data_IF_477760467265
#
_entry.id   IF_477760467265
#
_cell.length_a   1.000
_cell.length_b   1.000
_cell.length_c   1.000
_cell.angle_alpha   90.00
_cell.angle_beta   90.00
_cell.angle_gamma   90.00
#
_symmetry.space_group_name_H-M   'P 1'
#
loop_
_entity.id
_entity.type
_entity.pdbx_description
1 polymer ?
2 non-polymer ?
3 water ?
#
# COMPACT_ATOMS: atom_id res chain seq x y z
N UNK A 1 6.91 29.59 14.10
CA UNK A 1 5.96 29.38 13.01
C UNK A 1 6.58 29.95 11.74
N UNK A 2 6.41 29.25 10.63
CA UNK A 2 7.00 29.65 9.35
C UNK A 2 5.89 29.90 8.33
N UNK A 3 6.16 30.79 7.39
CA UNK A 3 5.18 31.21 6.40
C UNK A 3 5.42 30.47 5.10
N UNK A 4 4.35 29.91 4.53
CA UNK A 4 4.40 29.22 3.24
C UNK A 4 4.05 30.19 2.12
N UNK A 5 4.96 30.33 1.17
CA UNK A 5 4.74 31.12 -0.05
C UNK A 5 4.46 30.15 -1.18
N UNK A 6 3.20 30.04 -1.56
CA UNK A 6 2.77 29.08 -2.57
C UNK A 6 2.76 29.78 -3.93
N UNK A 7 3.29 29.11 -4.94
CA UNK A 7 3.42 29.68 -6.27
C UNK A 7 3.12 28.60 -7.30
N UNK A 8 2.67 29.04 -8.47
CA UNK A 8 2.25 28.11 -9.50
C UNK A 8 0.87 27.52 -9.21
N UNK A 9 0.52 26.53 -10.01
CA UNK A 9 -0.78 25.88 -9.93
C UNK A 9 -0.62 24.42 -9.50
N UNK A 10 -1.48 23.98 -8.60
CA UNK A 10 -1.33 22.66 -8.00
C UNK A 10 -1.39 21.58 -9.08
N UNK A 11 -0.49 20.61 -8.98
CA UNK A 11 -0.46 19.54 -9.95
C UNK A 11 0.24 19.88 -11.26
N UNK A 12 0.82 21.06 -11.39
CA UNK A 12 1.45 21.48 -12.63
C UNK A 12 2.95 21.65 -12.39
N UNK A 13 3.69 21.80 -13.49
CA UNK A 13 5.15 21.83 -13.39
C UNK A 13 5.68 23.10 -12.72
N UNK A 14 4.87 24.15 -12.66
CA UNK A 14 5.30 25.40 -12.03
C UNK A 14 4.98 25.49 -10.55
N UNK A 15 4.32 24.48 -9.98
CA UNK A 15 3.93 24.56 -8.58
C UNK A 15 5.16 24.51 -7.70
N UNK A 16 5.20 25.36 -6.68
CA UNK A 16 6.38 25.49 -5.84
C UNK A 16 5.98 26.11 -4.52
N UNK A 17 6.52 25.57 -3.43
CA UNK A 17 6.26 26.08 -2.09
C UNK A 17 7.58 26.53 -1.48
N UNK A 18 7.62 27.80 -1.09
CA UNK A 18 8.79 28.40 -0.45
C UNK A 18 8.43 28.78 0.99
N UNK A 19 9.45 28.82 1.84
CA UNK A 19 9.27 29.11 3.25
C UNK A 19 9.91 30.45 3.60
N UNK A 20 9.26 31.19 4.49
CA UNK A 20 9.79 32.44 5.00
C UNK A 20 9.46 32.55 6.47
N UNK A 21 10.28 33.32 7.20
CA UNK A 21 9.93 33.71 8.57
C UNK A 21 8.71 34.61 8.56
N UNK A 22 8.30 35.07 9.74
CA UNK A 22 7.23 36.04 9.82
C UNK A 22 7.75 37.45 9.61
N UNK A 23 9.06 37.62 9.51
CA UNK A 23 9.66 38.85 9.03
C UNK A 23 9.44 39.06 7.54
N UNK A 24 9.22 37.99 6.78
CA UNK A 24 9.24 38.02 5.34
C UNK A 24 10.52 37.46 4.75
N UNK A 25 11.57 37.34 5.56
CA UNK A 25 12.83 36.76 5.12
C UNK A 25 12.63 35.34 4.61
N UNK A 26 13.07 35.08 3.39
CA UNK A 26 13.02 33.73 2.86
C UNK A 26 14.07 32.85 3.53
N UNK A 27 13.79 31.55 3.59
CA UNK A 27 14.76 30.63 4.19
C UNK A 27 14.53 29.22 3.67
N UNK A 28 15.61 28.44 3.66
CA UNK A 28 15.59 27.06 3.19
C UNK A 28 15.03 26.14 4.27
N UNK A 29 14.02 25.33 3.97
CA UNK A 29 13.54 24.34 4.95
C UNK A 29 14.59 23.31 5.32
N UNK A 30 15.58 23.07 4.46
CA UNK A 30 16.63 22.09 4.76
C UNK A 30 17.79 22.72 5.53
N UNK A 31 18.19 23.94 5.16
CA UNK A 31 19.37 24.56 5.73
C UNK A 31 19.07 25.44 6.94
N UNK A 32 18.00 26.24 6.91
CA UNK A 32 17.85 27.29 7.89
C UNK A 32 16.80 27.02 8.96
N UNK A 33 16.05 25.92 8.85
CA UNK A 33 15.13 25.52 9.91
C UNK A 33 15.89 24.67 10.93
N UNK A 34 15.84 25.02 12.22
CA UNK A 34 16.53 24.20 13.22
C UNK A 34 15.92 22.82 13.33
N UNK A 35 16.77 21.81 13.48
CA UNK A 35 16.28 20.44 13.65
C UNK A 35 15.52 20.30 14.97
N UNK A 36 16.00 20.96 16.03
CA UNK A 36 15.36 20.94 17.34
C UNK A 36 14.65 22.27 17.59
N UNK A 37 13.33 22.33 17.47
CA UNK A 37 12.65 23.63 17.65
C UNK A 37 12.81 24.22 19.05
N UNK A 38 13.02 23.40 20.08
CA UNK A 38 13.30 23.89 21.43
C UNK A 38 14.63 23.34 21.96
N UNK A 39 15.61 23.17 21.07
CA UNK A 39 16.90 22.71 21.49
C UNK A 39 16.93 21.21 21.79
N UNK A 40 18.15 20.67 21.86
CA UNK A 40 18.32 19.24 22.09
C UNK A 40 17.98 18.84 23.52
N UNK A 41 17.83 19.80 24.43
CA UNK A 41 17.54 19.51 25.83
C UNK A 41 16.06 19.59 26.17
N UNK A 42 15.20 19.82 25.18
CA UNK A 42 13.77 19.85 25.43
C UNK A 42 13.28 18.47 25.85
N UNK A 43 12.36 18.45 26.81
CA UNK A 43 11.73 17.21 27.25
C UNK A 43 10.23 17.47 27.27
N UNK A 44 9.42 16.73 26.49
CA UNK A 44 9.80 15.66 25.56
C UNK A 44 10.59 16.19 24.37
N UNK A 45 11.50 15.35 23.85
CA UNK A 45 12.36 15.78 22.77
C UNK A 45 11.56 15.94 21.48
N UNK A 46 11.67 17.11 20.87
CA UNK A 46 10.95 17.45 19.65
C UNK A 46 11.92 17.65 18.50
N UNK A 47 11.55 17.13 17.33
CA UNK A 47 12.25 17.38 16.10
C UNK A 47 11.31 18.09 15.15
N UNK A 48 11.84 19.01 14.36
CA UNK A 48 11.00 19.64 13.34
C UNK A 48 10.94 18.75 12.11
N UNK A 49 9.75 18.69 11.52
CA UNK A 49 9.51 17.92 10.31
C UNK A 49 9.02 18.86 9.22
N UNK A 50 9.68 18.82 8.06
CA UNK A 50 9.24 19.53 6.88
C UNK A 50 8.33 18.59 6.10
N UNK A 51 7.04 18.93 6.04
CA UNK A 51 6.07 18.08 5.36
C UNK A 51 6.21 18.31 3.85
N UNK A 52 6.53 17.25 3.13
CA UNK A 52 6.61 17.29 1.68
C UNK A 52 5.39 16.69 1.01
N UNK A 53 4.95 15.51 1.45
CA UNK A 53 3.81 14.83 0.86
C UNK A 53 2.69 14.71 1.90
N UNK A 54 1.58 15.40 1.71
CA UNK A 54 0.49 15.34 2.70
C UNK A 54 -0.16 13.98 2.74
N UNK A 55 -0.73 13.67 3.90
CA UNK A 55 -1.54 12.47 4.08
C UNK A 55 -2.60 12.38 2.98
N UNK A 56 -2.71 11.20 2.38
CA UNK A 56 -3.73 10.86 1.38
C UNK A 56 -3.49 11.56 0.03
N UNK A 57 -2.22 11.74 -0.35
CA UNK A 57 -1.86 12.21 -1.67
C UNK A 57 -0.79 11.29 -2.25
N UNK A 58 -0.46 11.48 -3.53
CA UNK A 58 0.50 10.61 -4.19
C UNK A 58 1.48 11.33 -5.09
N UNK A 59 1.40 12.65 -5.23
CA UNK A 59 2.41 13.37 -6.01
C UNK A 59 3.72 13.39 -5.24
N UNK A 60 4.82 13.11 -5.95
CA UNK A 60 6.13 13.02 -5.32
C UNK A 60 6.70 14.42 -5.16
N UNK A 61 6.24 15.10 -4.11
CA UNK A 61 6.77 16.41 -3.76
C UNK A 61 8.02 16.23 -2.92
N UNK A 62 9.05 17.04 -3.22
CA UNK A 62 10.31 16.95 -2.50
C UNK A 62 10.99 18.31 -2.50
N UNK A 63 11.79 18.56 -1.46
CA UNK A 63 12.67 19.71 -1.46
C UNK A 63 13.67 19.61 -2.60
N UNK A 64 13.81 20.69 -3.36
CA UNK A 64 14.75 20.74 -4.49
C UNK A 64 16.07 21.31 -3.97
N UNK A 65 16.98 20.41 -3.60
CA UNK A 65 18.19 20.82 -2.90
C UNK A 65 19.15 21.62 -3.78
N UNK A 66 19.04 21.53 -5.10
CA UNK A 66 19.91 22.31 -5.98
C UNK A 66 19.49 23.77 -6.08
N UNK A 67 18.20 24.05 -5.85
CA UNK A 67 17.68 25.39 -6.11
C UNK A 67 17.90 26.29 -4.90
N UNK A 68 17.96 27.61 -5.11
CA UNK A 68 18.10 28.52 -3.97
C UNK A 68 16.90 28.44 -3.04
N UNK A 69 17.18 28.33 -1.75
CA UNK A 69 16.22 28.18 -0.67
C UNK A 69 15.52 26.84 -0.68
N UNK A 70 15.97 25.90 -1.51
CA UNK A 70 15.51 24.51 -1.51
C UNK A 70 13.98 24.39 -1.43
N UNK A 71 13.27 24.93 -2.44
CA UNK A 71 11.80 24.87 -2.41
C UNK A 71 11.29 23.46 -2.63
N UNK A 72 10.03 23.27 -2.27
CA UNK A 72 9.36 21.99 -2.46
C UNK A 72 8.62 22.05 -3.79
N UNK A 73 8.93 21.11 -4.68
CA UNK A 73 8.30 21.01 -5.99
C UNK A 73 8.08 19.53 -6.28
N UNK A 74 7.32 19.27 -7.34
CA UNK A 74 7.04 17.88 -7.72
C UNK A 74 8.23 17.31 -8.49
N UNK A 75 8.60 16.08 -8.14
CA UNK A 75 9.70 15.41 -8.81
C UNK A 75 9.37 15.17 -10.28
N UNK A 76 10.42 15.14 -11.10
CA UNK A 76 10.28 14.92 -12.54
C UNK A 76 10.91 13.60 -12.93
N UNK A 77 10.28 12.93 -13.91
CA UNK A 77 10.86 11.78 -14.60
C UNK A 77 11.93 12.26 -15.59
N UNK A 78 12.70 11.31 -16.12
CA UNK A 78 13.67 11.65 -17.17
C UNK A 78 12.95 12.17 -18.40
N UNK A 79 11.74 11.66 -18.64
CA UNK A 79 10.81 12.18 -19.64
C UNK A 79 10.52 13.65 -19.40
N UNK A 80 10.73 14.14 -18.18
CA UNK A 80 10.34 15.47 -17.82
C UNK A 80 8.89 15.61 -17.41
N UNK A 81 8.14 14.51 -17.39
CA UNK A 81 6.77 14.52 -16.90
C UNK A 81 6.76 14.47 -15.38
N UNK A 82 5.69 14.99 -14.80
CA UNK A 82 5.54 14.97 -13.35
C UNK A 82 5.47 13.53 -12.83
N UNK A 83 6.24 13.25 -11.79
CA UNK A 83 6.32 11.91 -11.22
C UNK A 83 5.38 11.80 -10.03
N UNK A 84 4.60 10.72 -10.00
CA UNK A 84 3.77 10.37 -8.86
C UNK A 84 4.16 8.99 -8.37
N UNK A 85 3.90 8.73 -7.09
CA UNK A 85 3.97 7.36 -6.62
C UNK A 85 2.82 6.55 -7.21
N UNK A 86 3.04 5.25 -7.36
CA UNK A 86 2.00 4.39 -7.93
C UNK A 86 0.82 4.24 -6.99
N UNK A 87 1.00 4.53 -5.70
CA UNK A 87 -0.04 4.37 -4.70
C UNK A 87 -0.12 5.62 -3.84
N UNK A 88 -1.31 5.86 -3.29
CA UNK A 88 -1.50 6.98 -2.37
C UNK A 88 -0.82 6.69 -1.04
N UNK A 89 -0.10 7.69 -0.52
CA UNK A 89 0.49 7.60 0.80
C UNK A 89 -0.54 8.01 1.85
N UNK A 90 -0.73 7.15 2.86
CA UNK A 90 -1.80 7.34 3.83
C UNK A 90 -1.35 8.11 5.08
N UNK A 91 -0.17 8.71 5.05
CA UNK A 91 0.34 9.44 6.20
C UNK A 91 1.13 10.65 5.71
N UNK A 92 1.15 11.71 6.54
CA UNK A 92 2.01 12.84 6.24
C UNK A 92 3.46 12.40 6.19
N UNK A 93 4.18 12.87 5.17
CA UNK A 93 5.51 12.38 4.88
C UNK A 93 6.42 13.54 4.51
N UNK A 94 7.67 13.48 4.96
CA UNK A 94 8.61 14.53 4.69
C UNK A 94 10.02 14.21 5.13
N UNK A 95 10.73 15.20 5.68
CA UNK A 95 12.13 15.02 6.00
C UNK A 95 12.51 15.91 7.18
N UNK A 96 13.59 15.53 7.84
CA UNK A 96 14.17 16.32 8.93
C UNK A 96 15.11 17.37 8.36
N UNK A 97 14.97 18.64 8.75
CA UNK A 97 15.94 19.64 8.32
C UNK A 97 17.33 19.35 8.88
N UNK A 98 18.34 19.84 8.17
CA UNK A 98 19.73 19.76 8.62
C UNK A 98 20.14 18.31 8.89
N UNK A 99 19.67 17.41 8.05
CA UNK A 99 20.07 16.01 8.09
C UNK A 99 20.50 15.59 6.69
N UNK A 100 21.42 14.64 6.63
CA UNK A 100 21.91 14.12 5.36
C UNK A 100 22.36 12.69 5.59
N UNK A 101 21.77 11.76 4.83
CA UNK A 101 22.15 10.35 4.95
C UNK A 101 23.39 10.14 4.07
N UNK A 102 24.52 10.55 4.61
CA UNK A 102 25.81 10.50 3.95
C UNK A 102 26.08 9.10 3.41
N UNK A 103 26.20 8.92 2.09
CA UNK A 103 26.65 7.63 1.56
C UNK A 103 28.08 7.39 2.00
N UNK A 104 28.75 6.39 1.43
CA UNK A 104 30.16 6.18 1.76
C UNK A 104 30.38 5.85 3.23
N UNK A 105 29.32 5.88 4.03
CA UNK A 105 29.42 5.55 5.45
C UNK A 105 28.73 4.21 5.60
N UNK A 106 29.45 3.17 6.00
CA UNK A 106 28.90 1.82 5.83
C UNK A 106 28.07 1.35 7.02
N UNK A 107 26.90 0.77 6.71
CA UNK A 107 26.04 0.27 7.74
C UNK A 107 26.50 -1.07 8.29
N UNK A 108 25.98 -1.40 9.48
CA UNK A 108 26.26 -2.67 10.09
C UNK A 108 25.74 -3.86 9.30
N UNK A 109 25.84 -5.05 9.88
CA UNK A 109 25.41 -6.26 9.19
C UNK A 109 23.90 -6.47 9.30
N UNK A 110 23.25 -5.79 10.25
CA UNK A 110 21.79 -5.78 10.34
C UNK A 110 21.12 -5.04 9.20
N UNK A 111 21.83 -4.16 8.51
CA UNK A 111 21.29 -3.43 7.38
C UNK A 111 21.94 -3.87 6.07
N UNK A 112 22.47 -5.09 6.04
CA UNK A 112 23.13 -5.65 4.85
C UNK A 112 24.28 -4.78 4.38
N UNK A 113 24.94 -4.07 5.31
CA UNK A 113 26.05 -3.17 5.01
C UNK A 113 25.67 -2.09 4.01
N UNK A 114 24.38 -1.80 3.86
CA UNK A 114 23.90 -0.80 2.92
C UNK A 114 24.41 0.59 3.29
N UNK A 115 24.49 1.46 2.28
CA UNK A 115 25.02 2.80 2.49
C UNK A 115 23.87 3.82 2.54
N UNK A 116 24.22 5.05 2.93
CA UNK A 116 23.23 6.10 3.04
C UNK A 116 22.57 6.42 1.70
N UNK A 117 21.28 6.83 1.78
CA UNK A 117 20.51 7.16 0.57
C UNK A 117 20.94 8.46 -0.08
N UNK A 118 21.75 9.27 0.60
CA UNK A 118 22.21 10.52 0.04
C UNK A 118 21.24 11.68 0.16
N UNK A 119 20.07 11.48 0.75
CA UNK A 119 19.04 12.49 0.90
C UNK A 119 18.86 12.90 2.36
N UNK A 120 18.12 13.98 2.63
CA UNK A 120 17.70 14.25 4.01
C UNK A 120 16.87 13.10 4.57
N UNK A 121 17.00 12.89 5.88
CA UNK A 121 16.37 11.73 6.53
C UNK A 121 14.86 11.83 6.45
N UNK A 122 14.23 10.73 6.04
CA UNK A 122 12.78 10.69 5.84
C UNK A 122 12.06 10.41 7.15
N UNK A 123 10.87 10.99 7.28
CA UNK A 123 10.04 10.82 8.46
C UNK A 123 8.58 10.66 8.04
N UNK A 124 7.89 9.71 8.67
CA UNK A 124 6.46 9.50 8.48
C UNK A 124 5.75 9.97 9.75
N UNK A 125 4.80 10.88 9.59
CA UNK A 125 4.00 11.39 10.69
C UNK A 125 2.65 10.69 10.67
N UNK A 126 2.26 10.10 11.80
CA UNK A 126 1.14 9.16 11.85
C UNK A 126 -0.12 9.80 12.39
N UNK A 127 -0.12 11.11 12.61
CA UNK A 127 -1.29 11.79 13.14
C UNK A 127 -2.47 11.77 12.18
N UNK A 128 -3.63 12.12 12.73
CA UNK A 128 -4.87 12.05 11.96
C UNK A 128 -5.05 13.22 11.01
N UNK A 129 -4.55 14.40 11.37
CA UNK A 129 -4.79 15.62 10.60
C UNK A 129 -3.89 15.69 9.37
N UNK A 130 -4.48 16.11 8.25
CA UNK A 130 -3.72 16.33 7.02
C UNK A 130 -2.93 17.62 7.13
N UNK A 131 -1.62 17.54 6.90
CA UNK A 131 -0.70 18.66 6.96
C UNK A 131 -0.37 19.17 5.57
N UNK A 132 -0.15 20.47 5.41
CA UNK A 132 0.04 21.04 4.06
C UNK A 132 1.46 20.84 3.56
N UNK A 133 1.58 20.92 2.22
CA UNK A 133 2.90 20.93 1.61
C UNK A 133 3.69 22.12 2.12
N UNK A 134 4.90 21.86 2.61
CA UNK A 134 5.71 22.91 3.17
C UNK A 134 5.45 23.23 4.63
N UNK A 135 4.52 22.54 5.27
CA UNK A 135 4.31 22.72 6.69
C UNK A 135 5.52 22.27 7.50
N UNK A 136 5.75 22.96 8.62
CA UNK A 136 6.81 22.62 9.55
C UNK A 136 6.17 22.36 10.90
N UNK A 137 6.26 21.13 11.37
CA UNK A 137 5.62 20.74 12.63
C UNK A 137 6.62 20.05 13.55
N UNK A 138 6.61 20.37 14.85
CA UNK A 138 7.44 19.62 15.79
C UNK A 138 6.84 18.24 16.04
N UNK A 139 7.68 17.22 16.00
CA UNK A 139 7.23 15.84 16.14
C UNK A 139 8.06 15.14 17.20
N UNK A 140 7.45 14.16 17.85
CA UNK A 140 8.15 13.25 18.75
C UNK A 140 8.41 11.95 18.01
N UNK A 141 9.67 11.52 18.01
CA UNK A 141 10.08 10.34 17.26
C UNK A 141 9.68 9.08 18.03
N UNK A 142 9.06 8.13 17.33
CA UNK A 142 8.54 6.92 17.94
C UNK A 142 9.28 5.65 17.52
N UNK A 143 9.96 5.65 16.39
CA UNK A 143 10.59 4.46 15.87
C UNK A 143 11.06 4.67 14.45
N UNK A 144 11.60 3.60 13.88
CA UNK A 144 12.19 3.69 12.55
C UNK A 144 12.23 2.32 11.89
N UNK A 145 11.90 2.29 10.61
CA UNK A 145 12.01 1.10 9.79
C UNK A 145 13.22 1.24 8.88
N UNK A 146 14.04 0.20 8.81
CA UNK A 146 15.29 0.25 8.04
C UNK A 146 15.04 -0.38 6.67
N UNK A 147 14.42 0.39 5.79
CA UNK A 147 14.15 -0.09 4.44
C UNK A 147 15.43 -0.08 3.62
N UNK A 148 15.63 -1.13 2.82
CA UNK A 148 16.77 -1.25 1.92
C UNK A 148 16.26 -1.15 0.49
N UNK A 149 16.61 -0.07 -0.20
CA UNK A 149 16.19 0.17 -1.57
C UNK A 149 17.42 0.03 -2.46
N UNK A 150 17.59 -1.15 -3.05
CA UNK A 150 18.71 -1.43 -3.93
C UNK A 150 20.06 -1.08 -3.35
N UNK A 151 20.44 -1.74 -2.26
CA UNK A 151 21.71 -1.50 -1.63
C UNK A 151 21.82 -0.20 -0.88
N UNK A 152 20.79 0.64 -0.89
CA UNK A 152 20.79 1.90 -0.16
C UNK A 152 19.94 1.75 1.10
N UNK A 153 20.49 2.16 2.24
CA UNK A 153 19.73 2.21 3.48
C UNK A 153 18.83 3.43 3.47
N UNK A 154 17.52 3.21 3.51
CA UNK A 154 16.53 4.29 3.40
C UNK A 154 15.62 4.22 4.62
N UNK A 155 16.07 4.82 5.71
CA UNK A 155 15.30 4.84 6.96
C UNK A 155 13.96 5.54 6.74
N UNK A 156 12.92 4.99 7.37
CA UNK A 156 11.63 5.67 7.49
C UNK A 156 11.36 5.83 8.98
N UNK A 157 11.66 7.02 9.51
CA UNK A 157 11.43 7.31 10.91
C UNK A 157 9.94 7.56 11.12
N UNK A 158 9.38 7.00 12.18
CA UNK A 158 7.98 7.19 12.53
C UNK A 158 7.89 8.20 13.67
N UNK A 159 6.95 9.14 13.55
CA UNK A 159 6.87 10.23 14.51
C UNK A 159 5.41 10.64 14.67
N UNK A 160 5.14 11.39 15.74
CA UNK A 160 3.80 11.88 16.02
C UNK A 160 3.88 13.39 16.23
N UNK A 161 2.95 14.10 15.59
CA UNK A 161 2.92 15.56 15.65
C UNK A 161 2.53 16.05 17.05
N UNK A 162 3.27 17.02 17.57
CA UNK A 162 2.84 17.67 18.81
C UNK A 162 1.54 18.42 18.55
N UNK A 163 0.57 18.20 19.42
CA UNK A 163 -0.77 18.71 19.22
C UNK A 163 -1.77 17.69 18.75
N UNK A 164 -1.31 16.57 18.21
CA UNK A 164 -2.20 15.45 17.93
C UNK A 164 -2.72 14.89 19.25
N UNK A 165 -4.00 14.48 19.31
CA UNK A 165 -4.57 14.05 20.60
C UNK A 165 -3.79 12.93 21.29
N UNK A 166 -3.14 12.03 20.54
CA UNK A 166 -2.43 10.91 21.15
C UNK A 166 -0.96 11.21 21.43
N UNK A 167 -0.53 12.46 21.32
CA UNK A 167 0.88 12.80 21.45
C UNK A 167 1.44 12.31 22.79
N UNK A 168 0.84 12.73 23.90
CA UNK A 168 1.35 12.37 25.21
C UNK A 168 1.22 10.88 25.50
N UNK A 169 0.38 10.17 24.75
CA UNK A 169 0.16 8.75 24.97
C UNK A 169 1.07 7.86 24.12
N UNK A 170 1.71 8.41 23.10
CA UNK A 170 2.59 7.66 22.22
C UNK A 170 4.04 8.03 22.50
N UNK A 171 4.83 7.05 22.92
CA UNK A 171 6.25 7.27 23.15
C UNK A 171 7.16 6.22 22.50
N UNK A 172 6.62 5.09 22.04
CA UNK A 172 7.43 4.10 21.35
C UNK A 172 6.54 3.28 20.41
N UNK A 173 7.18 2.37 19.68
CA UNK A 173 6.46 1.48 18.76
C UNK A 173 5.34 0.73 19.48
N UNK A 174 5.61 0.27 20.70
CA UNK A 174 4.62 -0.53 21.42
C UNK A 174 3.32 0.22 21.63
N UNK A 175 3.41 1.53 21.92
CA UNK A 175 2.20 2.33 22.07
C UNK A 175 1.44 2.45 20.76
N UNK A 176 2.16 2.55 19.64
CA UNK A 176 1.51 2.64 18.34
C UNK A 176 0.79 1.33 18.03
N UNK A 177 1.48 0.20 18.22
CA UNK A 177 0.85 -1.09 18.03
C UNK A 177 -0.38 -1.26 18.91
N UNK A 178 -0.37 -0.64 20.10
CA UNK A 178 -1.48 -0.80 21.04
C UNK A 178 -2.65 0.11 20.71
N UNK A 179 -2.38 1.39 20.44
CA UNK A 179 -3.42 2.38 20.28
C UNK A 179 -3.75 2.73 18.82
N UNK A 180 -2.96 2.21 17.86
CA UNK A 180 -3.16 2.51 16.43
C UNK A 180 -2.84 1.24 15.64
N UNK A 181 -3.78 0.30 15.64
CA UNK A 181 -3.54 -0.97 14.96
C UNK A 181 -3.41 -0.77 13.46
N UNK A 182 -2.44 -1.46 12.86
CA UNK A 182 -2.20 -1.40 11.44
C UNK A 182 -1.33 -0.25 10.97
N UNK A 183 -0.95 0.67 11.86
CA UNK A 183 -0.13 1.81 11.43
C UNK A 183 1.29 1.37 11.12
N UNK A 184 1.94 0.67 12.06
CA UNK A 184 3.30 0.21 11.82
C UNK A 184 3.37 -0.78 10.66
N UNK A 185 2.56 -1.85 10.61
CA UNK A 185 2.63 -2.74 9.43
C UNK A 185 2.14 -2.06 8.16
N UNK A 186 1.18 -1.14 8.25
CA UNK A 186 0.75 -0.42 7.06
C UNK A 186 1.86 0.39 6.44
N UNK A 187 2.69 1.03 7.28
CA UNK A 187 3.81 1.81 6.76
C UNK A 187 4.89 0.89 6.20
N UNK A 188 5.18 -0.22 6.91
CA UNK A 188 6.19 -1.15 6.41
C UNK A 188 5.77 -1.75 5.07
N UNK A 189 4.53 -2.19 4.96
CA UNK A 189 4.08 -2.83 3.73
C UNK A 189 3.95 -1.81 2.59
N UNK A 190 3.64 -0.55 2.93
CA UNK A 190 3.57 0.48 1.89
C UNK A 190 4.92 0.67 1.22
N UNK A 191 5.97 0.87 2.03
CA UNK A 191 7.30 1.10 1.47
C UNK A 191 7.96 -0.16 0.96
N UNK A 192 7.48 -1.35 1.37
CA UNK A 192 8.00 -2.58 0.80
C UNK A 192 7.55 -2.77 -0.64
N UNK A 193 6.30 -2.39 -0.95
CA UNK A 193 5.66 -2.76 -2.20
C UNK A 193 5.53 -1.62 -3.20
N UNK A 194 5.73 -0.37 -2.80
CA UNK A 194 5.29 0.75 -3.63
C UNK A 194 6.09 0.92 -4.91
N UNK A 195 7.25 0.28 -5.04
CA UNK A 195 8.04 0.39 -6.27
C UNK A 195 7.96 -0.87 -7.12
N UNK A 196 7.07 -1.80 -6.79
CA UNK A 196 6.84 -2.95 -7.66
C UNK A 196 6.27 -2.55 -9.02
N UNK A 197 5.26 -1.68 -9.12
CA UNK A 197 4.77 -1.33 -10.46
C UNK A 197 5.75 -0.50 -11.25
N UNK A 198 6.54 0.35 -10.60
CA UNK A 198 7.45 1.23 -11.32
C UNK A 198 8.79 0.56 -11.64
N UNK A 199 9.30 -0.26 -10.72
CA UNK A 199 10.63 -0.82 -10.86
C UNK A 199 10.68 -2.34 -10.77
N UNK A 200 9.54 -3.00 -10.56
CA UNK A 200 9.48 -4.46 -10.45
C UNK A 200 10.41 -4.99 -9.36
N UNK A 201 10.53 -4.24 -8.27
CA UNK A 201 11.37 -4.62 -7.14
C UNK A 201 10.53 -4.60 -5.88
N UNK A 202 10.77 -5.59 -5.02
CA UNK A 202 10.22 -5.60 -3.67
C UNK A 202 11.34 -5.24 -2.71
N UNK A 203 11.14 -4.18 -1.93
CA UNK A 203 12.18 -3.72 -1.03
C UNK A 203 12.34 -4.68 0.15
N UNK A 204 13.48 -4.60 0.80
CA UNK A 204 13.77 -5.36 2.01
C UNK A 204 13.87 -4.42 3.19
N UNK A 205 13.93 -5.01 4.38
CA UNK A 205 14.09 -4.26 5.61
C UNK A 205 15.20 -4.89 6.45
N UNK A 206 16.10 -4.05 6.95
CA UNK A 206 17.11 -4.51 7.89
C UNK A 206 16.51 -4.79 9.25
N UNK A 207 17.37 -5.29 10.14
CA UNK A 207 16.98 -5.59 11.52
C UNK A 207 15.78 -6.55 11.57
N UNK A 208 15.76 -7.51 10.64
CA UNK A 208 14.70 -8.51 10.56
C UNK A 208 13.31 -7.87 10.44
N UNK A 209 13.24 -6.74 9.72
CA UNK A 209 12.02 -5.99 9.43
C UNK A 209 11.41 -5.33 10.67
N UNK A 210 12.10 -5.35 11.80
CA UNK A 210 11.53 -4.78 13.02
C UNK A 210 11.46 -3.26 12.93
N UNK A 211 10.45 -2.69 13.59
CA UNK A 211 10.42 -1.26 13.82
C UNK A 211 11.30 -0.98 15.02
N UNK A 212 12.45 -0.34 14.79
CA UNK A 212 13.38 -0.08 15.86
C UNK A 212 12.74 0.86 16.90
N UNK A 213 13.11 0.69 18.17
CA UNK A 213 12.48 1.52 19.21
C UNK A 213 12.81 3.00 19.05
N UNK A 214 12.04 3.81 19.79
CA UNK A 214 12.17 5.26 19.69
C UNK A 214 13.60 5.73 19.96
N UNK A 215 14.24 5.14 20.97
CA UNK A 215 15.60 5.54 21.31
C UNK A 215 16.56 5.26 20.16
N UNK A 216 16.41 4.13 19.49
CA UNK A 216 17.23 3.85 18.31
C UNK A 216 16.93 4.85 17.19
N UNK A 217 15.65 5.19 17.02
CA UNK A 217 15.29 6.15 15.98
C UNK A 217 15.80 7.55 16.30
N UNK A 218 15.90 7.90 17.58
CA UNK A 218 16.54 9.16 17.94
C UNK A 218 17.99 9.18 17.49
N UNK A 219 18.70 8.07 17.67
CA UNK A 219 20.10 7.99 17.27
C UNK A 219 20.25 8.03 15.75
N UNK A 220 19.28 7.49 15.01
CA UNK A 220 19.30 7.59 13.56
C UNK A 220 19.26 9.06 13.14
N UNK A 221 18.40 9.86 13.78
CA UNK A 221 18.30 11.28 13.45
C UNK A 221 19.58 12.01 13.83
N UNK A 222 20.12 11.72 15.02
CA UNK A 222 21.36 12.37 15.46
C UNK A 222 22.48 12.13 14.45
N UNK A 223 22.69 10.87 14.06
CA UNK A 223 23.78 10.55 13.15
C UNK A 223 23.63 11.28 11.82
N UNK A 224 22.41 11.32 11.26
CA UNK A 224 22.19 12.07 10.04
C UNK A 224 22.38 13.56 10.25
N UNK A 225 22.05 14.05 11.45
CA UNK A 225 22.30 15.46 11.76
C UNK A 225 23.79 15.77 11.75
N UNK A 226 24.61 14.84 12.28
CA UNK A 226 26.05 15.06 12.33
C UNK A 226 26.67 14.98 10.93
N UNK A 227 26.16 14.09 10.08
CA UNK A 227 26.59 14.06 8.68
C UNK A 227 26.39 15.41 8.02
N UNK A 228 25.23 16.02 8.23
CA UNK A 228 24.96 17.33 7.65
C UNK A 228 25.90 18.39 8.21
N UNK A 229 26.02 18.44 9.55
CA UNK A 229 26.87 19.43 10.19
C UNK A 229 28.33 19.30 9.75
N UNK A 230 28.79 18.07 9.53
CA UNK A 230 30.16 17.87 9.08
C UNK A 230 30.40 18.52 7.72
N UNK A 231 29.38 18.58 6.87
CA UNK A 231 29.50 19.26 5.58
C UNK A 231 29.73 20.75 5.76
N UNK A 232 29.34 21.31 6.90
CA UNK A 232 29.41 22.74 7.16
C UNK A 232 30.67 23.14 7.91
N UNK A 233 31.44 22.18 8.40
CA UNK A 233 32.51 22.47 9.35
C UNK A 233 33.72 23.11 8.65
N UNK A 234 34.50 23.82 9.45
CA UNK A 234 35.81 24.31 9.06
C UNK A 234 36.87 23.42 9.69
N UNK A 235 38.08 23.48 9.13
CA UNK A 235 39.22 22.69 9.60
C UNK A 235 38.86 21.20 9.69
N UNK B 1 -7.51 -22.43 -22.72
CA UNK B 1 -8.86 -22.83 -22.43
C UNK B 1 -10.05 -21.85 -22.68
N UNK B 2 -10.00 -20.58 -22.28
CA UNK B 2 -11.09 -19.65 -22.58
C UNK B 2 -10.52 -18.52 -23.43
N UNK B 3 -11.34 -17.97 -24.31
CA UNK B 3 -10.91 -16.97 -25.26
C UNK B 3 -11.30 -15.59 -24.79
N UNK B 4 -10.34 -14.66 -24.80
CA UNK B 4 -10.62 -13.27 -24.44
C UNK B 4 -10.89 -12.49 -25.72
N UNK B 5 -12.06 -11.89 -25.81
CA UNK B 5 -12.38 -10.97 -26.91
C UNK B 5 -12.30 -9.55 -26.35
N UNK B 6 -11.19 -8.88 -26.62
CA UNK B 6 -10.91 -7.56 -26.08
C UNK B 6 -11.33 -6.50 -27.10
N UNK B 7 -11.99 -5.46 -26.61
CA UNK B 7 -12.48 -4.39 -27.47
C UNK B 7 -12.28 -3.06 -26.74
N UNK B 8 -12.11 -2.00 -27.53
CA UNK B 8 -11.81 -0.70 -26.96
C UNK B 8 -10.35 -0.63 -26.49
N UNK B 9 -10.05 0.47 -25.79
CA UNK B 9 -8.72 0.72 -25.27
C UNK B 9 -8.78 0.73 -23.75
N UNK B 10 -7.75 0.14 -23.12
CA UNK B 10 -7.81 -0.26 -21.73
C UNK B 10 -8.14 0.88 -20.77
N UNK B 11 -7.76 2.10 -21.08
CA UNK B 11 -8.04 3.18 -20.17
C UNK B 11 -9.30 3.99 -20.44
N UNK B 12 -10.10 3.61 -21.43
CA UNK B 12 -11.26 4.40 -21.84
C UNK B 12 -12.56 3.66 -21.60
N UNK B 13 -13.65 4.40 -21.76
CA UNK B 13 -14.98 3.92 -21.42
C UNK B 13 -15.46 2.82 -22.36
N UNK B 14 -14.85 2.67 -23.53
CA UNK B 14 -15.28 1.64 -24.47
C UNK B 14 -14.61 0.30 -24.22
N UNK B 15 -13.69 0.23 -23.25
CA UNK B 15 -12.97 -1.02 -23.01
C UNK B 15 -13.87 -2.08 -22.40
N UNK B 16 -13.74 -3.30 -22.91
CA UNK B 16 -14.56 -4.41 -22.48
C UNK B 16 -13.88 -5.70 -22.89
N UNK B 17 -13.92 -6.70 -22.02
CA UNK B 17 -13.37 -8.01 -22.28
C UNK B 17 -14.51 -9.02 -22.21
N UNK B 18 -14.72 -9.76 -23.29
CA UNK B 18 -15.76 -10.77 -23.37
C UNK B 18 -15.09 -12.14 -23.48
N UNK B 19 -15.77 -13.17 -22.96
CA UNK B 19 -15.21 -14.51 -22.91
C UNK B 19 -16.01 -15.46 -23.80
N UNK B 20 -15.31 -16.37 -24.45
CA UNK B 20 -15.94 -17.41 -25.24
C UNK B 20 -15.17 -18.71 -25.06
N UNK B 21 -15.85 -19.83 -25.26
CA UNK B 21 -15.12 -21.10 -25.32
C UNK B 21 -14.18 -21.07 -26.53
N UNK B 22 -13.40 -22.13 -26.77
CA UNK B 22 -12.62 -22.20 -28.00
C UNK B 22 -13.46 -22.68 -29.17
N UNK B 23 -14.70 -23.08 -28.92
CA UNK B 23 -15.60 -23.29 -30.05
C UNK B 23 -16.00 -21.98 -30.72
N UNK B 24 -15.88 -20.86 -30.03
CA UNK B 24 -16.42 -19.60 -30.45
C UNK B 24 -17.66 -19.21 -29.69
N UNK B 25 -18.33 -20.18 -29.08
CA UNK B 25 -19.51 -19.96 -28.27
C UNK B 25 -19.20 -19.05 -27.08
N UNK B 26 -20.00 -18.00 -26.93
CA UNK B 26 -19.86 -17.09 -25.80
C UNK B 26 -20.30 -17.77 -24.52
N UNK B 27 -19.73 -17.34 -23.40
CA UNK B 27 -20.11 -17.90 -22.11
C UNK B 27 -19.79 -16.90 -21.01
N UNK B 28 -20.55 -16.99 -19.93
CA UNK B 28 -20.36 -16.12 -18.77
C UNK B 28 -19.22 -16.63 -17.90
N UNK B 29 -18.22 -15.79 -17.60
CA UNK B 29 -17.19 -16.21 -16.64
C UNK B 29 -17.74 -16.48 -15.25
N UNK B 30 -18.89 -15.91 -14.89
CA UNK B 30 -19.48 -16.17 -13.59
C UNK B 30 -20.36 -17.41 -13.58
N UNK B 31 -21.16 -17.62 -14.63
CA UNK B 31 -22.13 -18.71 -14.60
C UNK B 31 -21.62 -20.01 -15.19
N UNK B 32 -20.89 -19.96 -16.31
CA UNK B 32 -20.64 -21.16 -17.10
C UNK B 32 -19.19 -21.64 -17.04
N UNK B 33 -18.30 -20.91 -16.39
CA UNK B 33 -16.96 -21.46 -16.13
C UNK B 33 -17.05 -22.32 -14.88
N UNK B 34 -16.62 -23.58 -14.95
CA UNK B 34 -16.70 -24.44 -13.76
C UNK B 34 -15.76 -23.96 -12.68
N UNK B 35 -16.26 -24.00 -11.44
CA UNK B 35 -15.44 -23.63 -10.30
C UNK B 35 -14.30 -24.62 -10.11
N UNK B 36 -14.58 -25.91 -10.34
CA UNK B 36 -13.57 -26.97 -10.23
C UNK B 36 -13.18 -27.42 -11.63
N UNK B 37 -12.05 -26.95 -12.17
CA UNK B 37 -11.70 -27.32 -13.55
C UNK B 37 -11.41 -28.80 -13.74
N UNK B 38 -10.97 -29.51 -12.69
CA UNK B 38 -10.74 -30.94 -12.76
C UNK B 38 -11.53 -31.70 -11.70
N UNK B 39 -12.73 -31.23 -11.39
CA UNK B 39 -13.59 -31.91 -10.44
C UNK B 39 -13.15 -31.71 -9.00
N UNK B 40 -14.08 -32.00 -8.09
CA UNK B 40 -13.87 -31.84 -6.66
C UNK B 40 -12.93 -32.87 -6.06
N UNK B 41 -12.59 -33.94 -6.80
CA UNK B 41 -11.78 -35.01 -6.25
C UNK B 41 -10.30 -34.86 -6.55
N UNK B 42 -9.89 -33.80 -7.22
CA UNK B 42 -8.47 -33.57 -7.48
C UNK B 42 -7.74 -33.19 -6.19
N UNK B 43 -6.53 -33.72 -6.03
CA UNK B 43 -5.63 -33.34 -4.93
C UNK B 43 -4.25 -33.09 -5.50
N UNK B 44 -3.67 -31.89 -5.33
CA UNK B 44 -4.32 -30.76 -4.66
C UNK B 44 -5.53 -30.21 -5.42
N UNK B 45 -6.54 -29.79 -4.66
CA UNK B 45 -7.78 -29.31 -5.26
C UNK B 45 -7.54 -27.96 -5.93
N UNK B 46 -7.97 -27.84 -7.18
CA UNK B 46 -7.78 -26.63 -7.96
C UNK B 46 -9.11 -25.94 -8.19
N UNK B 47 -9.09 -24.61 -8.08
CA UNK B 47 -10.24 -23.76 -8.34
C UNK B 47 -9.92 -22.85 -9.52
N UNK B 48 -10.93 -22.54 -10.31
CA UNK B 48 -10.77 -21.59 -11.40
C UNK B 48 -10.87 -20.17 -10.85
N UNK B 49 -10.03 -19.28 -11.35
CA UNK B 49 -10.05 -17.87 -10.97
C UNK B 49 -10.23 -17.02 -12.21
N UNK B 50 -11.24 -16.15 -12.19
CA UNK B 50 -11.45 -15.17 -13.24
C UNK B 50 -10.72 -13.90 -12.84
N UNK B 51 -9.68 -13.55 -13.59
CA UNK B 51 -8.87 -12.37 -13.29
C UNK B 51 -9.61 -11.11 -13.77
N UNK B 52 -9.89 -10.20 -12.83
CA UNK B 52 -10.47 -8.91 -13.15
C UNK B 52 -9.44 -7.79 -13.14
N UNK B 53 -8.60 -7.73 -12.12
CA UNK B 53 -7.61 -6.66 -11.98
C UNK B 53 -6.21 -7.25 -12.04
N UNK B 54 -5.43 -6.96 -13.08
CA UNK B 54 -4.08 -7.52 -13.17
C UNK B 54 -3.14 -6.94 -12.13
N UNK B 55 -2.13 -7.74 -11.80
CA UNK B 55 -1.04 -7.30 -10.94
C UNK B 55 -0.46 -5.98 -11.43
N UNK B 56 -0.27 -5.04 -10.51
CA UNK B 56 0.36 -3.74 -10.77
C UNK B 56 -0.52 -2.81 -11.59
N UNK B 57 -1.83 -2.88 -11.40
CA UNK B 57 -2.77 -1.96 -12.04
C UNK B 57 -3.67 -1.34 -10.98
N UNK B 58 -4.47 -0.37 -11.42
CA UNK B 58 -5.26 0.44 -10.50
C UNK B 58 -6.71 0.66 -10.94
N UNK B 59 -7.07 0.27 -12.15
CA UNK B 59 -8.44 0.40 -12.63
C UNK B 59 -9.33 -0.67 -12.02
N UNK B 60 -10.53 -0.27 -11.58
CA UNK B 60 -11.46 -1.18 -10.93
C UNK B 60 -12.25 -1.94 -11.99
N UNK B 61 -11.61 -2.98 -12.54
CA UNK B 61 -12.27 -3.86 -13.50
C UNK B 61 -13.06 -4.95 -12.78
N UNK B 62 -14.27 -5.22 -13.26
CA UNK B 62 -15.06 -6.29 -12.66
C UNK B 62 -16.03 -6.86 -13.68
N UNK B 63 -16.41 -8.11 -13.46
CA UNK B 63 -17.48 -8.72 -14.23
C UNK B 63 -18.76 -7.93 -14.05
N UNK B 64 -19.46 -7.64 -15.15
CA UNK B 64 -20.71 -6.90 -15.09
C UNK B 64 -21.85 -7.91 -14.99
N UNK B 65 -22.27 -8.19 -13.75
CA UNK B 65 -23.23 -9.27 -13.50
C UNK B 65 -24.61 -8.97 -14.05
N UNK B 66 -24.91 -7.69 -14.33
CA UNK B 66 -26.20 -7.35 -14.90
C UNK B 66 -26.29 -7.68 -16.38
N UNK B 67 -25.15 -7.69 -17.07
CA UNK B 67 -25.16 -7.78 -18.52
C UNK B 67 -25.14 -9.23 -18.98
N UNK B 68 -25.64 -9.50 -20.19
CA UNK B 68 -25.58 -10.86 -20.74
C UNK B 68 -24.14 -11.31 -20.93
N UNK B 69 -23.85 -12.53 -20.48
CA UNK B 69 -22.54 -13.19 -20.51
C UNK B 69 -21.52 -12.55 -19.58
N UNK B 70 -21.96 -11.65 -18.70
CA UNK B 70 -21.12 -11.08 -17.64
C UNK B 70 -19.75 -10.62 -18.14
N UNK B 71 -19.69 -9.67 -19.06
CA UNK B 71 -18.39 -9.18 -19.54
C UNK B 71 -17.69 -8.38 -18.47
N UNK B 72 -16.38 -8.22 -18.64
CA UNK B 72 -15.56 -7.44 -17.71
C UNK B 72 -15.36 -6.04 -18.27
N UNK B 73 -15.73 -5.03 -17.49
CA UNK B 73 -15.50 -3.64 -17.84
C UNK B 73 -15.14 -2.87 -16.58
N UNK B 74 -14.71 -1.62 -16.78
CA UNK B 74 -14.32 -0.78 -15.65
C UNK B 74 -15.55 -0.20 -14.97
N UNK B 75 -15.55 -0.25 -13.64
CA UNK B 75 -16.64 0.31 -12.86
C UNK B 75 -16.72 1.82 -13.06
N UNK B 76 -17.93 2.37 -12.94
CA UNK B 76 -18.16 3.79 -13.09
C UNK B 76 -18.56 4.40 -11.75
N UNK B 77 -18.04 5.60 -11.48
CA UNK B 77 -18.61 6.38 -10.41
C UNK B 77 -19.92 7.00 -10.89
N UNK B 78 -20.70 7.53 -9.96
CA UNK B 78 -21.88 8.25 -10.37
C UNK B 78 -21.49 9.49 -11.17
N UNK B 79 -20.29 10.07 -10.93
CA UNK B 79 -19.99 11.21 -11.79
C UNK B 79 -19.78 10.73 -13.25
N UNK B 80 -19.81 9.41 -13.49
CA UNK B 80 -19.70 8.84 -14.81
C UNK B 80 -18.28 8.64 -15.29
N UNK B 81 -17.32 8.99 -14.46
CA UNK B 81 -15.92 8.74 -14.73
C UNK B 81 -15.56 7.30 -14.38
N UNK B 82 -14.55 6.79 -15.08
CA UNK B 82 -14.03 5.48 -14.78
C UNK B 82 -13.45 5.48 -13.37
N UNK B 83 -13.76 4.43 -12.60
CA UNK B 83 -13.35 4.37 -11.20
C UNK B 83 -12.02 3.65 -11.07
N UNK B 84 -11.13 4.24 -10.29
CA UNK B 84 -9.85 3.63 -9.94
C UNK B 84 -9.74 3.54 -8.43
N UNK B 85 -8.98 2.55 -7.95
CA UNK B 85 -8.55 2.54 -6.57
C UNK B 85 -7.55 3.67 -6.34
N UNK B 86 -7.48 4.14 -5.09
CA UNK B 86 -6.52 5.19 -4.79
C UNK B 86 -5.08 4.69 -4.85
N UNK B 87 -4.87 3.37 -4.77
CA UNK B 87 -3.54 2.79 -4.76
C UNK B 87 -3.49 1.63 -5.75
N UNK B 88 -2.29 1.37 -6.27
CA UNK B 88 -2.09 0.26 -7.19
C UNK B 88 -2.16 -1.07 -6.44
N UNK B 89 -2.87 -2.02 -7.02
CA UNK B 89 -2.92 -3.37 -6.48
C UNK B 89 -1.72 -4.17 -6.97
N UNK B 90 -0.99 -4.77 -6.04
CA UNK B 90 0.29 -5.41 -6.34
C UNK B 90 0.15 -6.90 -6.64
N UNK B 91 -1.06 -7.40 -6.80
CA UNK B 91 -1.28 -8.82 -7.08
C UNK B 91 -2.45 -8.97 -8.03
N UNK B 92 -2.43 -10.05 -8.81
CA UNK B 92 -3.57 -10.38 -9.65
C UNK B 92 -4.80 -10.60 -8.77
N UNK B 93 -5.92 -10.02 -9.19
CA UNK B 93 -7.11 -9.98 -8.35
C UNK B 93 -8.33 -10.27 -9.21
N UNK B 94 -9.28 -11.02 -8.64
CA UNK B 94 -10.47 -11.39 -9.36
C UNK B 94 -11.49 -12.10 -8.49
N UNK B 95 -12.14 -13.12 -9.04
CA UNK B 95 -13.22 -13.79 -8.34
C UNK B 95 -13.32 -15.24 -8.80
N UNK B 96 -13.95 -16.06 -7.95
CA UNK B 96 -14.24 -17.47 -8.27
C UNK B 96 -15.54 -17.56 -9.04
N UNK B 97 -15.58 -18.27 -10.17
CA UNK B 97 -16.86 -18.48 -10.85
C UNK B 97 -17.81 -19.29 -9.99
N UNK B 98 -19.11 -19.09 -10.22
CA UNK B 98 -20.16 -19.87 -9.57
C UNK B 98 -20.08 -19.77 -8.05
N UNK B 99 -19.76 -18.58 -7.54
CA UNK B 99 -19.76 -18.31 -6.11
C UNK B 99 -20.57 -17.06 -5.83
N UNK B 100 -21.15 -17.00 -4.63
CA UNK B 100 -21.96 -15.86 -4.25
C UNK B 100 -21.91 -15.70 -2.74
N UNK B 101 -21.50 -14.52 -2.29
CA UNK B 101 -21.44 -14.18 -0.87
C UNK B 101 -22.82 -13.73 -0.42
N UNK B 102 -23.70 -14.70 -0.19
CA UNK B 102 -25.10 -14.48 0.16
C UNK B 102 -25.20 -13.52 1.36
N UNK B 103 -25.78 -12.33 1.17
CA UNK B 103 -25.96 -11.41 2.30
C UNK B 103 -26.95 -11.91 3.35
N UNK B 104 -27.82 -12.86 3.01
CA UNK B 104 -28.81 -13.39 3.94
C UNK B 104 -28.23 -14.27 5.04
N UNK B 105 -26.94 -14.59 5.01
CA UNK B 105 -26.38 -15.53 5.97
C UNK B 105 -25.43 -14.85 6.93
N UNK B 106 -25.70 -14.89 8.24
CA UNK B 106 -24.94 -14.09 9.20
C UNK B 106 -23.75 -14.86 9.73
N UNK B 107 -22.61 -14.19 9.78
CA UNK B 107 -21.42 -14.82 10.31
C UNK B 107 -21.46 -14.83 11.82
N UNK B 108 -20.68 -15.73 12.41
CA UNK B 108 -20.58 -15.69 13.86
C UNK B 108 -19.90 -14.41 14.31
N UNK B 109 -19.59 -14.28 15.61
CA UNK B 109 -18.85 -13.09 15.99
C UNK B 109 -17.38 -13.12 15.72
N UNK B 110 -16.84 -14.19 15.20
CA UNK B 110 -15.48 -13.97 14.77
C UNK B 110 -15.41 -12.91 13.68
N UNK B 111 -16.52 -12.64 12.96
CA UNK B 111 -16.57 -11.65 11.89
C UNK B 111 -17.52 -10.49 12.20
N UNK B 112 -17.75 -10.21 13.49
CA UNK B 112 -18.62 -9.11 13.94
C UNK B 112 -20.04 -9.23 13.39
N UNK B 113 -20.49 -10.47 13.23
CA UNK B 113 -21.83 -10.82 12.71
C UNK B 113 -22.09 -10.21 11.36
N UNK B 114 -21.02 -9.84 10.68
CA UNK B 114 -21.22 -9.34 9.35
C UNK B 114 -21.75 -10.47 8.46
N UNK B 115 -22.42 -10.00 7.45
CA UNK B 115 -23.18 -10.54 6.36
C UNK B 115 -22.39 -10.60 5.06
N UNK B 116 -22.87 -11.45 4.16
CA UNK B 116 -22.23 -11.59 2.89
C UNK B 116 -22.24 -10.29 2.10
N UNK B 117 -21.13 -10.04 1.37
CA UNK B 117 -21.03 -8.81 0.60
C UNK B 117 -21.88 -8.80 -0.66
N UNK B 118 -22.50 -9.93 -1.02
CA UNK B 118 -23.41 -10.02 -2.15
C UNK B 118 -22.78 -10.21 -3.50
N UNK B 119 -21.47 -10.29 -3.59
CA UNK B 119 -20.75 -10.44 -4.85
C UNK B 119 -20.12 -11.83 -4.96
N UNK B 120 -19.62 -12.19 -6.14
CA UNK B 120 -18.80 -13.40 -6.23
C UNK B 120 -17.60 -13.31 -5.30
N UNK B 121 -17.18 -14.47 -4.79
CA UNK B 121 -16.12 -14.50 -3.79
C UNK B 121 -14.81 -13.99 -4.37
N UNK B 122 -14.16 -13.08 -3.64
CA UNK B 122 -12.94 -12.46 -4.12
C UNK B 122 -11.73 -13.35 -3.82
N UNK B 123 -10.76 -13.31 -4.72
CA UNK B 123 -9.54 -14.10 -4.58
C UNK B 123 -8.36 -13.25 -5.04
N UNK B 124 -7.27 -13.31 -4.27
CA UNK B 124 -6.01 -12.66 -4.61
C UNK B 124 -5.02 -13.75 -5.00
N UNK B 125 -4.45 -13.62 -6.21
CA UNK B 125 -3.44 -14.55 -6.71
C UNK B 125 -2.07 -13.91 -6.55
N UNK B 126 -1.16 -14.64 -5.90
CA UNK B 126 0.09 -14.05 -5.42
C UNK B 126 1.29 -14.40 -6.31
N UNK B 127 1.04 -15.03 -7.46
CA UNK B 127 2.14 -15.40 -8.34
C UNK B 127 2.85 -14.20 -8.92
N UNK B 128 4.04 -14.47 -9.49
CA UNK B 128 4.89 -13.41 -10.00
C UNK B 128 4.41 -12.87 -11.34
N UNK B 129 3.78 -13.72 -12.14
CA UNK B 129 3.43 -13.34 -13.51
C UNK B 129 2.17 -12.46 -13.51
N UNK B 130 2.21 -11.42 -14.35
CA UNK B 130 1.04 -10.55 -14.53
C UNK B 130 0.03 -11.28 -15.42
N UNK B 131 -1.21 -11.39 -14.93
CA UNK B 131 -2.28 -12.05 -15.66
C UNK B 131 -3.21 -11.02 -16.30
N UNK B 132 -3.77 -11.31 -17.47
CA UNK B 132 -4.56 -10.31 -18.18
C UNK B 132 -5.98 -10.22 -17.66
N UNK B 133 -6.61 -9.08 -17.95
CA UNK B 133 -8.04 -8.92 -17.68
C UNK B 133 -8.81 -9.98 -18.43
N UNK B 134 -9.67 -10.70 -17.73
CA UNK B 134 -10.43 -11.78 -18.32
C UNK B 134 -9.71 -13.11 -18.37
N UNK B 135 -8.47 -13.19 -17.88
CA UNK B 135 -7.80 -14.47 -17.80
C UNK B 135 -8.49 -15.40 -16.83
N UNK B 136 -8.45 -16.69 -17.16
CA UNK B 136 -9.01 -17.74 -16.32
C UNK B 136 -7.88 -18.73 -16.01
N UNK B 137 -7.50 -18.82 -14.74
CA UNK B 137 -6.38 -19.67 -14.36
C UNK B 137 -6.77 -20.58 -13.20
N UNK B 138 -6.37 -21.85 -13.22
CA UNK B 138 -6.58 -22.72 -12.05
C UNK B 138 -5.60 -22.35 -10.95
N UNK B 139 -6.11 -22.24 -9.72
CA UNK B 139 -5.32 -21.81 -8.58
C UNK B 139 -5.49 -22.80 -7.43
N UNK B 140 -4.46 -22.86 -6.58
CA UNK B 140 -4.53 -23.59 -5.32
C UNK B 140 -4.75 -22.60 -4.18
N UNK B 141 -5.76 -22.85 -3.35
CA UNK B 141 -6.11 -21.94 -2.27
C UNK B 141 -5.13 -22.12 -1.13
N UNK B 142 -4.61 -21.00 -0.61
CA UNK B 142 -3.62 -21.02 0.45
C UNK B 142 -4.12 -20.48 1.78
N UNK B 143 -5.17 -19.67 1.77
CA UNK B 143 -5.63 -19.02 2.98
C UNK B 143 -6.66 -17.96 2.64
N UNK B 144 -7.09 -17.26 3.68
CA UNK B 144 -8.16 -16.28 3.50
C UNK B 144 -8.10 -15.24 4.63
N UNK B 145 -8.27 -13.98 4.26
CA UNK B 145 -8.37 -12.88 5.20
C UNK B 145 -9.83 -12.43 5.27
N UNK B 146 -10.34 -12.25 6.49
CA UNK B 146 -11.74 -11.90 6.71
C UNK B 146 -11.86 -10.39 6.90
N UNK B 147 -11.83 -9.66 5.78
CA UNK B 147 -12.00 -8.21 5.87
C UNK B 147 -13.43 -7.84 6.18
N UNK B 148 -13.60 -6.83 7.02
CA UNK B 148 -14.90 -6.25 7.32
C UNK B 148 -14.91 -4.87 6.68
N UNK B 149 -15.69 -4.71 5.61
CA UNK B 149 -15.78 -3.46 4.86
C UNK B 149 -17.14 -2.85 5.12
N UNK B 150 -17.18 -1.90 6.07
CA UNK B 150 -18.41 -1.25 6.45
C UNK B 150 -19.53 -2.22 6.82
N UNK B 151 -19.29 -3.03 7.86
CA UNK B 151 -20.26 -3.98 8.32
C UNK B 151 -20.50 -5.17 7.42
N UNK B 152 -19.83 -5.25 6.28
CA UNK B 152 -19.96 -6.39 5.37
C UNK B 152 -18.74 -7.29 5.47
N UNK B 153 -18.98 -8.59 5.57
CA UNK B 153 -17.89 -9.56 5.53
C UNK B 153 -17.45 -9.73 4.08
N UNK B 154 -16.19 -9.36 3.80
CA UNK B 154 -15.64 -9.35 2.44
C UNK B 154 -14.36 -10.18 2.44
N UNK B 155 -14.52 -11.49 2.30
CA UNK B 155 -13.38 -12.39 2.28
C UNK B 155 -12.44 -12.05 1.14
N UNK B 156 -11.14 -12.15 1.42
CA UNK B 156 -10.09 -12.11 0.40
C UNK B 156 -9.34 -13.42 0.49
N UNK B 157 -9.69 -14.36 -0.37
CA UNK B 157 -9.03 -15.66 -0.41
C UNK B 157 -7.68 -15.50 -1.09
N UNK B 158 -6.65 -16.14 -0.53
CA UNK B 158 -5.31 -16.12 -1.10
C UNK B 158 -5.06 -17.42 -1.84
N UNK B 159 -4.47 -17.30 -3.03
CA UNK B 159 -4.27 -18.46 -3.89
C UNK B 159 -3.00 -18.28 -4.71
N UNK B 160 -2.52 -19.38 -5.26
CA UNK B 160 -1.33 -19.39 -6.10
C UNK B 160 -1.68 -20.09 -7.42
N UNK B 161 -1.28 -19.47 -8.53
CA UNK B 161 -1.59 -19.99 -9.85
C UNK B 161 -0.81 -21.27 -10.13
N UNK B 162 -1.50 -22.28 -10.65
CA UNK B 162 -0.81 -23.48 -11.13
C UNK B 162 0.09 -23.11 -12.32
N UNK B 163 1.33 -23.54 -12.25
CA UNK B 163 2.34 -23.15 -13.22
C UNK B 163 3.31 -22.10 -12.71
N UNK B 164 2.95 -21.40 -11.63
CA UNK B 164 3.92 -20.52 -10.99
C UNK B 164 5.06 -21.36 -10.42
N UNK B 165 6.30 -20.89 -10.51
CA UNK B 165 7.43 -21.74 -10.09
C UNK B 165 7.35 -22.23 -8.65
N UNK B 166 6.74 -21.44 -7.76
CA UNK B 166 6.65 -21.78 -6.34
C UNK B 166 5.36 -22.51 -5.98
N UNK B 167 4.60 -22.95 -6.99
CA UNK B 167 3.32 -23.62 -6.73
C UNK B 167 3.49 -24.81 -5.80
N UNK B 168 4.39 -25.73 -6.16
CA UNK B 168 4.58 -26.94 -5.37
C UNK B 168 5.15 -26.66 -3.98
N UNK B 169 5.75 -25.48 -3.77
CA UNK B 169 6.34 -25.15 -2.48
C UNK B 169 5.40 -24.41 -1.54
N UNK B 170 4.28 -23.90 -2.04
CA UNK B 170 3.32 -23.16 -1.23
C UNK B 170 2.10 -24.04 -0.98
N UNK B 171 1.87 -24.38 0.29
CA UNK B 171 0.71 -25.18 0.66
C UNK B 171 -0.06 -24.65 1.86
N UNK B 172 0.47 -23.67 2.59
CA UNK B 172 -0.23 -23.11 3.73
C UNK B 172 0.20 -21.66 3.94
N UNK B 173 -0.47 -21.01 4.89
CA UNK B 173 -0.13 -19.62 5.24
C UNK B 173 1.35 -19.52 5.64
N UNK B 174 1.82 -20.47 6.44
CA UNK B 174 3.19 -20.41 6.95
C UNK B 174 4.20 -20.47 5.81
N UNK B 175 3.91 -21.26 4.78
CA UNK B 175 4.82 -21.34 3.63
C UNK B 175 4.92 -19.99 2.92
N UNK B 176 3.80 -19.28 2.82
CA UNK B 176 3.81 -17.96 2.17
C UNK B 176 4.62 -16.97 3.01
N UNK B 177 4.35 -16.92 4.32
CA UNK B 177 5.15 -16.07 5.21
C UNK B 177 6.63 -16.42 5.14
N UNK B 178 6.95 -17.67 4.86
CA UNK B 178 8.33 -18.11 4.85
C UNK B 178 9.01 -17.81 3.52
N UNK B 179 8.35 -18.13 2.40
CA UNK B 179 9.01 -18.01 1.10
C UNK B 179 8.62 -16.75 0.32
N UNK B 180 7.66 -15.95 0.83
CA UNK B 180 7.19 -14.76 0.13
C UNK B 180 6.92 -13.69 1.21
N UNK B 181 8.00 -13.08 1.70
CA UNK B 181 7.85 -12.10 2.77
C UNK B 181 7.05 -10.89 2.31
N UNK B 182 6.16 -10.42 3.18
CA UNK B 182 5.34 -9.26 2.89
C UNK B 182 4.09 -9.53 2.07
N UNK B 183 3.87 -10.74 1.58
CA UNK B 183 2.69 -11.00 0.76
C UNK B 183 1.44 -11.03 1.63
N UNK B 184 1.44 -11.84 2.69
CA UNK B 184 0.28 -11.89 3.57
C UNK B 184 0.04 -10.55 4.28
N UNK B 185 1.02 -9.95 4.96
CA UNK B 185 0.74 -8.63 5.56
C UNK B 185 0.55 -7.53 4.53
N UNK B 186 1.23 -7.61 3.38
CA UNK B 186 1.01 -6.61 2.34
C UNK B 186 -0.41 -6.62 1.81
N UNK B 187 -0.98 -7.82 1.64
CA UNK B 187 -2.37 -7.90 1.19
C UNK B 187 -3.31 -7.43 2.29
N UNK B 188 -3.03 -7.82 3.55
CA UNK B 188 -3.86 -7.36 4.66
C UNK B 188 -3.81 -5.85 4.80
N UNK B 189 -2.61 -5.27 4.76
CA UNK B 189 -2.50 -3.83 4.93
C UNK B 189 -3.03 -3.07 3.72
N UNK B 190 -2.93 -3.65 2.52
CA UNK B 190 -3.49 -2.99 1.35
C UNK B 190 -5.00 -2.81 1.49
N UNK B 191 -5.70 -3.88 1.83
CA UNK B 191 -7.15 -3.81 1.96
C UNK B 191 -7.59 -3.12 3.25
N UNK B 192 -6.70 -3.01 4.23
CA UNK B 192 -7.05 -2.25 5.44
C UNK B 192 -7.09 -0.75 5.16
N UNK B 193 -6.18 -0.26 4.31
CA UNK B 193 -5.94 1.17 4.16
C UNK B 193 -6.46 1.78 2.87
N UNK B 194 -6.84 0.97 1.88
CA UNK B 194 -7.04 1.51 0.54
C UNK B 194 -8.25 2.44 0.43
N UNK B 195 -9.15 2.45 1.41
CA UNK B 195 -10.29 3.35 1.38
C UNK B 195 -10.16 4.53 2.32
N UNK B 196 -8.99 4.76 2.89
CA UNK B 196 -8.78 5.97 3.69
C UNK B 196 -8.90 7.25 2.87
N UNK B 197 -8.26 7.39 1.70
CA UNK B 197 -8.44 8.64 0.95
C UNK B 197 -9.84 8.79 0.36
N UNK B 198 -10.50 7.70 -0.01
CA UNK B 198 -11.81 7.80 -0.64
C UNK B 198 -12.92 7.95 0.39
N UNK B 199 -12.83 7.25 1.52
CA UNK B 199 -13.92 7.21 2.48
C UNK B 199 -13.52 7.57 3.91
N UNK B 200 -12.25 7.86 4.17
CA UNK B 200 -11.78 8.17 5.53
C UNK B 200 -12.11 7.03 6.50
N UNK B 201 -12.01 5.79 6.01
CA UNK B 201 -12.31 4.61 6.79
C UNK B 201 -11.11 3.68 6.80
N UNK B 202 -10.80 3.12 7.96
CA UNK B 202 -9.84 2.04 8.09
C UNK B 202 -10.62 0.76 8.35
N UNK B 203 -10.45 -0.23 7.49
CA UNK B 203 -11.20 -1.48 7.60
C UNK B 203 -10.63 -2.34 8.72
N UNK B 204 -11.45 -3.31 9.15
CA UNK B 204 -11.05 -4.30 10.15
C UNK B 204 -10.95 -5.67 9.51
N UNK B 205 -10.40 -6.61 10.27
CA UNK B 205 -10.30 -8.00 9.85
C UNK B 205 -10.80 -8.90 10.97
N UNK B 206 -11.64 -9.86 10.62
CA UNK B 206 -12.11 -10.83 11.58
C UNK B 206 -11.03 -11.85 11.93
N UNK B 207 -11.38 -12.73 12.86
CA UNK B 207 -10.50 -13.81 13.31
C UNK B 207 -9.15 -13.26 13.80
N UNK B 208 -9.20 -12.12 14.48
CA UNK B 208 -7.99 -11.46 15.03
C UNK B 208 -6.98 -11.14 13.93
N UNK B 209 -7.47 -10.79 12.74
CA UNK B 209 -6.68 -10.39 11.58
C UNK B 209 -5.84 -11.53 11.01
N UNK B 210 -6.01 -12.75 11.52
CA UNK B 210 -5.23 -13.87 11.04
C UNK B 210 -5.69 -14.29 9.64
N UNK B 211 -4.76 -14.81 8.86
CA UNK B 211 -5.08 -15.50 7.62
C UNK B 211 -5.51 -16.93 7.94
N UNK B 212 -6.78 -17.25 7.73
CA UNK B 212 -7.27 -18.58 8.01
C UNK B 212 -6.52 -19.62 7.17
N UNK B 213 -6.32 -20.82 7.69
CA UNK B 213 -5.54 -21.82 6.96
C UNK B 213 -6.21 -22.23 5.66
N UNK B 214 -5.41 -22.87 4.80
CA UNK B 214 -5.87 -23.22 3.45
C UNK B 214 -7.12 -24.09 3.49
N UNK B 215 -7.15 -25.09 4.38
CA UNK B 215 -8.31 -25.99 4.44
C UNK B 215 -9.56 -25.24 4.84
N UNK B 216 -9.45 -24.33 5.82
CA UNK B 216 -10.60 -23.49 6.17
C UNK B 216 -10.99 -22.57 5.04
N UNK B 217 -10.00 -22.04 4.31
CA UNK B 217 -10.30 -21.15 3.20
C UNK B 217 -10.98 -21.89 2.05
N UNK B 218 -10.65 -23.17 1.86
CA UNK B 218 -11.37 -23.98 0.87
C UNK B 218 -12.84 -24.09 1.24
N UNK B 219 -13.14 -24.26 2.54
CA UNK B 219 -14.53 -24.36 2.97
C UNK B 219 -15.28 -23.06 2.76
N UNK B 220 -14.60 -21.92 2.87
CA UNK B 220 -15.22 -20.64 2.55
C UNK B 220 -15.68 -20.63 1.10
N UNK B 221 -14.84 -21.15 0.20
CA UNK B 221 -15.20 -21.20 -1.22
C UNK B 221 -16.36 -22.15 -1.44
N UNK B 222 -16.36 -23.30 -0.77
CA UNK B 222 -17.47 -24.25 -0.89
C UNK B 222 -18.79 -23.58 -0.51
N UNK B 223 -18.82 -22.91 0.64
CA UNK B 223 -20.05 -22.29 1.12
C UNK B 223 -20.57 -21.27 0.12
N UNK B 224 -19.67 -20.44 -0.44
CA UNK B 224 -20.08 -19.49 -1.46
C UNK B 224 -20.54 -20.19 -2.73
N UNK B 225 -19.93 -21.35 -3.05
CA UNK B 225 -20.38 -22.12 -4.21
C UNK B 225 -21.80 -22.64 -4.02
N UNK B 226 -22.11 -23.12 -2.82
CA UNK B 226 -23.45 -23.65 -2.58
C UNK B 226 -24.49 -22.53 -2.51
N UNK B 227 -24.11 -21.39 -1.94
CA UNK B 227 -24.99 -20.23 -2.00
C UNK B 227 -25.33 -19.88 -3.44
N UNK B 228 -24.33 -19.94 -4.33
CA UNK B 228 -24.58 -19.72 -5.75
C UNK B 228 -25.50 -20.78 -6.32
N UNK B 229 -25.19 -22.05 -6.08
CA UNK B 229 -26.03 -23.13 -6.60
C UNK B 229 -27.45 -23.03 -6.06
N UNK B 230 -27.59 -22.64 -4.79
CA UNK B 230 -28.91 -22.44 -4.22
C UNK B 230 -29.65 -21.29 -4.90
N UNK B 231 -28.91 -20.28 -5.36
CA UNK B 231 -29.54 -19.14 -6.03
C UNK B 231 -30.20 -19.55 -7.34
N UNK B 232 -29.72 -20.60 -7.99
CA UNK B 232 -30.23 -20.98 -9.30
C UNK B 232 -31.28 -22.09 -9.21
#
# INVERSE_FOLDING_TARGET
VYRRLVSGTEGEKDFRVLLSKKSGERLSPWHDIPLFPNGRDARPLLFNMVVEIPKNTRRKMEMQLRLPFTPIMQDLKKDGSLREYASTLYWNYGAFPQTWEDPREPGGREVFHARGDGDPLDVVEIGSEVLPVGGVVPVKVLGALAMIDGGELDWKVLAIREGDPLFSQLNSVADVERLCRGVVPGIREWFRWYKLPTDNVVNQFGHDEAALPAADAERVVYRAHEHYLRLLSEE
VYRRLVSGTEGEKDFRVLLSKKSGERLSPWHDIPLFPNGRDARPLLFNMVVEIPKNTRRKMEMQLRLPFTPIMQDLKKDGSLREYASTLYWNYGAFPQTWEDPREPGGREVFHARGDGDPLDVVEIGSEVLPVGGVVPVKVLGALAMIDGGELDWKVLAIREGDPLFSQLNSVADVERLCRGVVPGIREWFRWYKLPTDNVVNQFGHDEAALPAADAERVVYRAHEHYLRLLSEE
#
